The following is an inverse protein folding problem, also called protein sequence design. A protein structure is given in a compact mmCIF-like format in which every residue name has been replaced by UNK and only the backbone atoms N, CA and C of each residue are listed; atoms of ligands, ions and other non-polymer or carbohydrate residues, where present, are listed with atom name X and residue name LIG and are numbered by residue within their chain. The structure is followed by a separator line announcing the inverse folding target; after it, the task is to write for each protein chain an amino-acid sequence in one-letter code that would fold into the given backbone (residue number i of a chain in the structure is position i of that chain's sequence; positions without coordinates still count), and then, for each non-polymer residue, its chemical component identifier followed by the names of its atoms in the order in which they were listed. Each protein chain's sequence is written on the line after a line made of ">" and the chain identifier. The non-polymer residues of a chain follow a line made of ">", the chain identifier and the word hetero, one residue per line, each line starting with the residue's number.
data_IF_380754602009
#
_entry.id   IF_380754602009
#
_cell.length_a   1.000
_cell.length_b   1.000
_cell.length_c   1.000
_cell.angle_alpha   90.00
_cell.angle_beta   90.00
_cell.angle_gamma   90.00
#
_symmetry.space_group_name_H-M   'P 1'
#
loop_
_entity.id
_entity.type
_entity.pdbx_description
1 polymer ?
#
# COMPACT_ATOMS: atom_id res chain seq x y z
N UNK A 1 -24.51 22.60 34.36
CA UNK A 1 -23.58 23.13 33.01
C UNK A 1 -23.39 21.36 32.83
N UNK A 2 -24.04 20.86 31.38
CA UNK A 2 -24.35 19.96 31.30
C UNK A 2 -22.80 19.59 29.71
N UNK A 3 -21.97 18.33 30.57
CA UNK A 3 -20.81 18.11 29.30
C UNK A 3 -21.44 17.30 28.07
N UNK A 4 -21.32 18.01 27.29
CA UNK A 4 -21.54 17.15 25.86
C UNK A 4 -20.91 15.99 25.64
N UNK A 5 -21.13 15.03 25.71
CA UNK A 5 -20.05 13.76 25.35
C UNK A 5 -20.68 13.87 23.69
N UNK A 6 -19.05 14.01 23.15
CA UNK A 6 -19.37 13.47 21.64
C UNK A 6 -19.61 12.26 21.36
N UNK A 7 -20.96 11.42 21.33
CA UNK A 7 -21.01 9.91 21.03
C UNK A 7 -21.97 9.25 20.52
N UNK A 8 -21.87 10.13 19.10
CA UNK A 8 -22.58 9.28 18.29
C UNK A 8 -21.49 9.12 16.81
N UNK A 9 -21.48 7.52 16.96
CA UNK A 9 -20.44 7.04 15.73
C UNK A 9 -20.79 7.55 14.44
N UNK A 10 -19.86 8.42 13.72
CA UNK A 10 -20.31 9.11 12.21
C UNK A 10 -20.47 7.98 11.23
N UNK A 11 -21.70 7.60 10.81
CA UNK A 11 -22.19 6.33 9.64
C UNK A 11 -21.23 7.13 8.39
N UNK A 12 -19.57 6.90 8.58
CA UNK A 12 -19.01 7.34 6.99
C UNK A 12 -19.31 5.81 6.60
N UNK A 13 -19.92 6.28 5.40
CA UNK A 13 -20.61 5.54 4.51
C UNK A 13 -18.91 5.26 2.96
N UNK A 14 -18.24 5.74 3.75
CA UNK A 14 -16.74 5.81 3.20
C UNK A 14 -16.28 4.20 2.46
N UNK A 15 -15.84 3.74 1.37
CA UNK A 15 -15.57 2.54 1.10
C UNK A 15 -13.94 2.55 0.78
N UNK A 16 -12.87 2.55 1.63
CA UNK A 16 -11.33 2.87 0.72
C UNK A 16 -11.12 1.35 0.56
N UNK A 17 -10.57 1.68 -0.61
CA UNK A 17 -9.47 0.58 -1.86
C UNK A 17 -8.33 0.78 -1.71
N UNK A 18 -7.16 -0.22 -1.42
CA UNK A 18 -6.45 0.20 -1.51
C UNK A 18 -6.31 -1.16 -3.07
N UNK A 19 -4.62 -0.57 -3.99
CA UNK A 19 -5.02 -1.26 -5.42
C UNK A 19 -3.07 -0.94 -5.12
N UNK A 20 -2.59 -2.28 -5.46
CA UNK A 20 -1.29 -2.50 -5.78
C UNK A 20 -1.01 -1.84 -7.39
N UNK A 21 -0.08 -1.11 -7.90
CA UNK A 21 0.55 -0.34 -9.08
C UNK A 21 0.44 -1.72 -10.06
N UNK A 22 0.30 -0.97 -11.55
CA UNK A 22 0.05 -2.07 -12.41
C UNK A 22 2.11 -2.68 -12.66
N UNK A 23 2.04 -3.74 -13.42
CA UNK A 23 3.27 -3.95 -14.09
C UNK A 23 4.43 -3.63 -14.24
N UNK A 24 5.69 -3.75 -13.65
CA UNK A 24 6.74 -2.98 -14.00
C UNK A 24 7.93 -3.99 -14.68
N UNK A 25 8.94 -4.05 -15.43
CA UNK A 25 9.96 -5.02 -15.25
C UNK A 25 10.53 -5.62 -14.72
N UNK A 26 11.22 -4.76 -13.35
CA UNK A 26 11.24 -5.47 -12.18
C UNK A 26 10.71 -6.37 -11.10
N UNK A 27 8.83 -6.23 -11.52
CA UNK A 27 8.19 -7.09 -11.25
C UNK A 27 8.71 -8.69 -11.95
N UNK A 28 8.53 -8.53 -13.40
CA UNK A 28 8.90 -9.71 -14.09
C UNK A 28 10.45 -9.99 -13.63
N UNK A 29 10.88 -10.00 -13.57
CA UNK A 29 12.60 -9.95 -12.96
C UNK A 29 12.78 -10.49 -11.89
N UNK A 30 11.55 -10.23 -11.12
CA UNK A 30 11.26 -10.36 -9.64
C UNK A 30 12.52 -9.75 -8.57
N UNK A 31 12.74 -8.59 -9.03
CA UNK A 31 13.63 -7.56 -8.33
C UNK A 31 12.82 -7.18 -7.00
N UNK A 32 13.36 -6.63 -6.19
CA UNK A 32 12.81 -6.04 -4.58
C UNK A 32 12.79 -4.48 -5.28
N UNK A 33 12.02 -3.28 -5.59
CA UNK A 33 11.80 -2.20 -6.24
C UNK A 33 11.89 -1.36 -4.95
N UNK A 34 11.32 -0.83 -3.76
CA UNK A 34 11.56 -0.36 -2.43
C UNK A 34 11.06 1.19 -3.19
N UNK A 35 12.32 1.81 -2.84
CA UNK A 35 11.75 3.37 -3.26
C UNK A 35 12.70 3.46 -4.78
N UNK A 36 13.18 2.56 -5.23
CA UNK A 36 13.76 3.12 -6.27
C UNK A 36 12.52 3.03 -7.72
N UNK A 37 12.98 4.08 -8.47
CA UNK A 37 11.78 4.60 -9.25
C UNK A 37 11.88 4.35 -10.25
N UNK A 38 10.82 2.95 -10.77
CA UNK A 38 10.75 2.41 -11.65
C UNK A 38 9.33 2.63 -12.63
N UNK A 39 9.41 3.14 -13.77
CA UNK A 39 7.91 2.93 -14.88
C UNK A 39 7.56 1.81 -14.94
N UNK A 40 6.19 1.97 -15.02
CA UNK A 40 5.05 0.51 -15.60
C UNK A 40 5.64 -0.08 -16.91
N UNK A 41 5.52 -1.12 -17.34
CA UNK A 41 6.18 -1.48 -18.63
C UNK A 41 4.61 -1.67 -18.97
N UNK A 42 4.58 -1.91 -20.36
CA UNK A 42 3.14 -1.80 -21.66
C UNK A 42 1.99 -3.09 -20.95
N UNK A 43 2.49 -3.83 -20.47
CA UNK A 43 2.06 -4.67 -19.77
C UNK A 43 0.56 -4.19 -18.50
N UNK A 44 1.80 -3.40 -17.50
CA UNK A 44 1.41 -2.44 -16.16
C UNK A 44 0.22 -1.20 -17.04
N UNK A 45 0.26 -0.87 -17.46
CA UNK A 45 -0.49 0.17 -18.72
C UNK A 45 -1.85 -0.88 -18.64
N UNK A 46 -1.82 -1.19 -19.67
CA UNK A 46 -2.99 -2.19 -20.05
C UNK A 46 -3.49 -2.91 -18.33
N UNK A 47 -3.03 -3.33 -17.63
CA UNK A 47 -3.41 -3.61 -16.19
C UNK A 47 -4.25 -2.39 -15.47
N UNK A 48 -4.00 -1.27 -15.86
CA UNK A 48 -4.10 -0.18 -15.15
C UNK A 48 -5.55 0.27 -16.02
N UNK A 49 -5.63 0.27 -17.05
CA UNK A 49 -6.53 0.65 -17.91
C UNK A 49 -7.65 -0.72 -17.33
N UNK A 50 -7.59 -1.78 -17.91
CA UNK A 50 -8.19 -2.50 -17.42
C UNK A 50 -9.50 -2.74 -16.03
N UNK A 51 -8.48 -2.53 -15.05
CA UNK A 51 -9.12 -1.68 -14.15
C UNK A 51 -9.22 -0.65 -13.75
N UNK A 52 -9.83 0.31 -14.73
CA UNK A 52 -10.31 1.55 -14.81
C UNK A 52 -11.29 1.05 -14.81
N UNK A 53 -11.58 0.22 -16.17
CA UNK A 53 -13.19 0.12 -16.65
C UNK A 53 -13.86 -1.04 -15.87
N UNK A 54 -13.18 -1.65 -14.80
CA UNK A 54 -13.63 -2.47 -13.50
C UNK A 54 -14.18 -1.29 -12.47
N UNK A 55 -13.69 -0.25 -12.36
CA UNK A 55 -13.95 0.59 -11.25
C UNK A 55 -15.01 1.37 -11.50
N UNK A 56 -15.15 2.02 -12.94
CA UNK A 56 -16.21 2.47 -14.03
C UNK A 56 -17.68 1.83 -13.61
N UNK A 57 -17.17 0.31 -13.73
CA UNK A 57 -18.67 -0.37 -13.94
C UNK A 57 -19.37 -0.74 -12.50
N UNK A 58 -18.19 -0.93 -11.46
CA UNK A 58 -18.77 -1.23 -10.39
C UNK A 58 -18.66 -0.60 -8.95
N UNK A 59 -18.12 0.36 -8.82
CA UNK A 59 -17.33 1.28 -8.35
C UNK A 59 -17.65 2.53 -8.24
N UNK A 60 -17.91 3.50 -6.95
CA UNK A 60 -18.75 4.56 -6.54
C UNK A 60 -17.20 5.80 -6.22
N UNK A 61 -16.21 5.58 -6.82
CA UNK A 61 -14.87 5.67 -6.87
C UNK A 61 -15.00 7.46 -7.23
N UNK A 62 -15.02 8.68 -6.15
CA UNK A 62 -14.64 9.79 -5.91
C UNK A 62 -13.49 10.91 -6.05
N UNK A 63 -12.84 9.67 -5.37
CA UNK A 63 -10.83 10.59 -5.33
C UNK A 63 -10.34 9.37 -5.21
N UNK A 64 -9.54 9.59 -6.04
CA UNK A 64 -7.75 8.76 -6.18
C UNK A 64 -6.69 9.54 -5.17
N UNK A 65 -6.04 8.91 -4.27
CA UNK A 65 -4.69 9.14 -3.55
C UNK A 65 -3.76 8.09 -4.44
N UNK A 66 -2.70 8.83 -4.40
CA UNK A 66 -1.53 7.59 -4.95
C UNK A 66 -0.24 8.34 -4.22
N UNK A 67 1.09 6.91 -4.34
CA UNK A 67 2.09 7.44 -4.03
C UNK A 67 2.99 8.08 -4.97
N UNK A 68 3.68 9.01 -4.56
CA UNK A 68 4.35 9.27 -5.50
C UNK A 68 5.70 8.82 -6.45
N UNK A 69 5.40 7.72 -6.44
CA UNK A 69 6.58 6.68 -6.78
C UNK A 69 5.62 6.71 -8.18
N UNK A 70 6.73 6.73 -9.65
CA UNK A 70 6.29 6.80 -11.00
C UNK A 70 5.17 5.53 -11.22
N UNK A 71 5.59 4.42 -10.98
CA UNK A 71 4.51 3.13 -11.49
C UNK A 71 2.64 3.16 -10.18
N UNK A 72 2.94 4.06 -9.47
CA UNK A 72 1.78 4.15 -8.53
C UNK A 72 1.47 5.47 -9.21
N UNK A 73 2.20 6.59 -9.66
CA UNK A 73 1.62 7.46 -10.29
C UNK A 73 1.01 7.13 -11.33
N UNK A 74 1.38 6.74 -12.25
CA UNK A 74 1.55 6.39 -13.96
C UNK A 74 -0.24 5.54 -13.64
N UNK A 75 -0.34 4.40 -13.03
CA UNK A 75 -1.30 3.41 -13.01
C UNK A 75 -2.43 4.68 -11.73
N UNK A 76 -2.00 5.45 -11.35
CA UNK A 76 -2.97 6.50 -10.67
C UNK A 76 -3.76 7.44 -12.13
N UNK A 77 -3.39 7.92 -13.35
CA UNK A 77 -3.47 8.78 -13.60
C UNK A 77 -4.40 8.09 -14.63
N UNK A 78 -3.91 7.01 -15.15
CA UNK A 78 -4.29 6.00 -16.36
C UNK A 78 -6.12 5.91 -15.70
N UNK A 79 -6.25 5.35 -14.55
CA UNK A 79 -7.59 5.18 -13.87
C UNK A 79 -8.41 6.63 -13.76
N UNK A 80 -7.85 7.66 -12.95
CA UNK A 80 -7.89 8.61 -13.02
C UNK A 80 -8.73 9.37 -14.42
N UNK A 81 -7.87 9.21 -15.52
CA UNK A 81 -8.50 9.91 -16.65
C UNK A 81 -9.53 9.29 -17.07
N UNK A 82 -9.56 7.75 -17.01
CA UNK A 82 -11.01 7.07 -17.70
C UNK A 82 -11.77 7.61 -16.58
N UNK A 83 -11.88 7.38 -15.06
CA UNK A 83 -12.99 7.94 -14.61
C UNK A 83 -13.36 9.99 -14.40
N UNK A 84 -12.67 10.49 -14.93
CA UNK A 84 -13.01 11.76 -14.99
C UNK A 84 -11.97 12.77 -13.58
N UNK A 85 -11.73 11.90 -12.75
CA UNK A 85 -10.94 11.89 -11.34
C UNK A 85 -9.31 12.74 -11.28
N UNK A 86 -8.85 13.83 -10.97
CA UNK A 86 -7.70 13.75 -11.00
C UNK A 86 -6.72 12.92 -9.60
N UNK A 87 -6.15 12.22 -9.99
CA UNK A 87 -5.33 11.66 -8.45
C UNK A 87 -4.24 13.10 -7.68
N UNK A 88 -4.23 12.89 -6.03
CA UNK A 88 -3.28 13.17 -5.41
C UNK A 88 -2.27 12.34 -4.66
N UNK A 89 -1.05 13.02 -4.73
CA UNK A 89 -0.18 12.34 -4.08
C UNK A 89 -0.60 12.50 -2.93
N UNK A 90 -0.34 11.72 -1.88
CA UNK A 90 0.01 11.29 -0.62
C UNK A 90 0.87 10.87 0.29
N UNK A 91 1.81 11.01 0.63
CA UNK A 91 2.64 10.85 1.62
C UNK A 91 2.38 10.08 2.39
N UNK A 92 2.84 8.64 2.97
CA UNK A 92 2.62 7.70 3.66
C UNK A 92 2.38 6.66 2.86
N UNK A 93 2.00 6.44 1.68
CA UNK A 93 1.48 5.43 0.91
C UNK A 93 2.91 5.10 -0.23
N UNK A 94 3.90 5.47 -0.21
CA UNK A 94 5.15 4.95 -0.85
C UNK A 94 5.62 3.86 -0.33
N UNK A 95 5.91 2.91 -0.86
CA UNK A 95 6.54 1.18 -0.76
C UNK A 95 7.94 1.38 0.26
N UNK A 96 7.90 0.44 1.17
CA UNK A 96 8.74 0.26 2.05
C UNK A 96 10.38 0.61 1.21
N UNK A 97 11.19 1.12 2.15
CA UNK A 97 12.71 1.46 1.55
C UNK A 97 13.18 0.13 1.77
N UNK A 98 13.50 -0.96 1.01
CA UNK A 98 14.95 -1.86 1.60
C UNK A 98 16.34 -1.66 1.16
N UNK A 99 16.33 -0.13 0.61
CA UNK A 99 18.01 0.19 0.80
C UNK A 99 19.03 -0.60 0.15
N UNK A 100 19.81 -1.03 0.40
CA UNK A 100 21.00 -1.87 -0.34
C UNK A 100 20.38 -3.22 -1.05
N UNK A 101 19.18 -3.68 -0.72
CA UNK A 101 18.15 -5.08 -1.58
C UNK A 101 18.07 -4.53 -2.87
N UNK A 102 17.88 -3.55 -2.82
CA UNK A 102 16.44 -2.70 -4.07
C UNK A 102 17.89 -2.95 -5.73
N UNK A 103 17.23 -3.61 -6.41
CA UNK A 103 17.75 -4.04 -7.72
C UNK A 103 17.77 -5.58 -7.66
N UNK A 104 17.58 -5.96 -6.48
CA UNK A 104 18.06 -7.68 -6.62
C UNK A 104 16.99 -8.81 -6.05
N UNK A 105 17.14 -9.66 -6.56
CA UNK A 105 16.11 -10.51 -6.31
C UNK A 105 16.54 -10.99 -5.00
N UNK A 106 15.31 -11.71 -4.29
CA UNK A 106 15.58 -12.55 -2.93
C UNK A 106 16.28 -12.89 -2.52
N UNK A 107 16.90 -14.33 -3.87
CA UNK A 107 17.71 -14.95 -3.44
C UNK A 107 19.05 -14.42 -3.79
N UNK A 108 19.44 -13.28 -4.75
CA UNK A 108 20.69 -12.67 -4.33
C UNK A 108 20.92 -12.21 -2.95
N UNK A 109 19.76 -11.40 -2.55
CA UNK A 109 19.73 -10.80 -1.06
C UNK A 109 20.59 -11.72 -0.15
N UNK A 110 20.00 -13.20 -0.19
CA UNK A 110 20.47 -13.83 0.66
C UNK A 110 22.13 -14.14 0.19
N UNK A 111 22.66 -14.71 -1.05
CA UNK A 111 23.67 -14.99 -0.94
C UNK A 111 25.02 -13.86 -0.79
N UNK A 112 24.66 -12.42 -1.20
CA UNK A 112 24.74 -11.24 -1.10
C UNK A 112 25.06 -10.49 0.60
N UNK A 113 24.11 -10.53 1.07
CA UNK A 113 23.69 -10.10 2.45
C UNK A 113 23.41 -11.52 3.48
N UNK A 114 23.91 -12.38 3.72
CA UNK A 114 23.50 -13.33 4.41
C UNK A 114 23.07 -13.27 5.77
N UNK A 115 24.13 -12.22 6.83
CA UNK A 115 23.85 -12.13 8.41
C UNK A 115 22.85 -11.01 8.42
N UNK A 116 22.55 -9.83 7.40
CA UNK A 116 21.42 -8.40 7.28
C UNK A 116 20.25 -9.61 7.49
N UNK A 117 20.50 -10.53 6.42
CA UNK A 117 19.08 -11.34 6.00
C UNK A 117 18.35 -11.89 7.03
N UNK A 118 19.27 -13.15 7.48
CA UNK A 118 19.17 -13.75 8.59
C UNK A 118 18.74 -13.34 9.41
N UNK A 119 19.14 -11.67 10.34
CA UNK A 119 18.65 -10.85 11.24
C UNK A 119 17.50 -10.38 10.95
N UNK A 120 17.11 -9.13 10.06
CA UNK A 120 15.86 -9.10 9.25
C UNK A 120 14.96 -10.62 9.31
N UNK A 121 15.30 -11.34 9.00
CA UNK A 121 14.18 -12.76 8.83
C UNK A 121 13.60 -13.22 9.73
N UNK A 122 14.05 -13.43 10.87
CA UNK A 122 13.87 -13.62 12.27
C UNK A 122 12.89 -12.27 13.09
N UNK A 123 12.96 -11.40 12.49
CA UNK A 123 12.53 -10.36 13.48
C UNK A 123 12.08 -8.91 12.68
N UNK A 124 11.45 -9.79 11.33
CA UNK A 124 11.26 -9.02 10.04
C UNK A 124 10.25 -7.54 10.47
N UNK A 125 9.55 -7.17 11.65
CA UNK A 125 8.79 -6.19 11.56
C UNK A 125 9.65 -4.86 12.02
N UNK A 126 10.54 -5.43 12.96
CA UNK A 126 11.90 -4.19 13.81
C UNK A 126 12.99 -4.08 12.99
N UNK A 127 13.22 -5.15 12.59
CA UNK A 127 14.79 -5.22 12.11
C UNK A 127 14.84 -4.35 10.29
N UNK A 128 15.78 -3.98 10.56
CA UNK A 128 15.95 -2.78 9.21
C UNK A 128 16.85 -3.28 8.30
N UNK A 129 16.61 -3.85 6.76
CA UNK A 129 17.26 -3.80 5.76
C UNK A 129 18.43 -2.30 5.83
N UNK A 130 19.91 -2.84 5.64
CA UNK A 130 21.18 -1.90 5.18
C UNK A 130 20.78 -0.93 4.73
N UNK A 131 20.95 0.33 5.50
CA UNK A 131 19.98 1.65 4.37
C UNK A 131 18.62 1.85 3.89
N UNK A 132 17.64 0.81 4.60
CA UNK A 132 16.47 0.55 5.02
C UNK A 132 15.21 1.10 5.63
N UNK A 133 13.99 0.43 5.97
CA UNK A 133 13.09 1.23 6.76
C UNK A 133 12.73 -0.61 7.06
N UNK A 134 12.24 -0.23 8.17
CA UNK A 134 11.88 -1.79 8.46
C UNK A 134 9.91 -1.40 8.47
N UNK A 135 9.19 -2.81 9.11
CA UNK A 135 8.05 -2.83 8.54
C UNK A 135 7.05 -1.80 9.53
N UNK A 136 7.83 -1.74 11.20
CA UNK A 136 7.21 -0.94 11.99
C UNK A 136 7.41 0.90 11.45
N UNK A 137 8.05 1.20 10.86
CA UNK A 137 8.63 2.59 10.13
C UNK A 137 8.02 2.48 9.36
N UNK A 138 7.29 1.78 8.40
CA UNK A 138 6.54 1.63 7.39
C UNK A 138 4.91 2.57 8.10
N UNK A 139 4.68 1.36 8.95
CA UNK A 139 3.66 1.23 9.67
C UNK A 139 3.16 2.97 10.18
N UNK A 140 4.04 3.00 11.05
CA UNK A 140 3.88 4.57 11.68
C UNK A 140 3.47 5.70 10.51
N UNK A 141 4.31 5.39 9.57
CA UNK A 141 3.83 6.75 8.61
C UNK A 141 2.31 6.31 7.99
N UNK A 142 2.37 5.05 7.43
CA UNK A 142 1.31 4.54 6.97
C UNK A 142 -0.38 4.90 7.29
N UNK A 143 -0.68 4.45 9.17
CA UNK A 143 -1.53 4.71 9.36
C UNK A 143 -2.24 6.10 9.95
N UNK A 144 -1.65 6.78 10.04
CA UNK A 144 -1.83 8.09 10.04
C UNK A 144 -1.92 8.64 8.95
N UNK A 145 -1.37 8.48 7.47
CA UNK A 145 -1.94 8.33 6.51
C UNK A 145 -3.41 8.07 5.92
N UNK A 146 -3.32 6.88 5.98
CA UNK A 146 -5.11 6.69 5.74
C UNK A 146 -6.31 6.85 6.49
N UNK A 147 -5.77 7.44 8.16
CA UNK A 147 -6.92 7.93 9.26
C UNK A 147 -6.88 9.37 8.31
N UNK A 148 -6.28 9.96 7.95
CA UNK A 148 -6.20 10.91 7.65
C UNK A 148 -7.41 11.01 5.92
N UNK A 149 -6.63 9.68 5.34
CA UNK A 149 -7.73 9.96 3.94
C UNK A 149 -9.17 9.69 4.40
N UNK A 150 -9.22 8.76 5.83
CA UNK A 150 -10.73 8.51 6.25
C UNK A 150 -11.50 9.93 6.59
N UNK A 151 -10.52 10.58 7.60
CA UNK A 151 -11.36 11.45 8.13
C UNK A 151 -11.39 12.24 7.07
N UNK A 152 -11.28 13.05 6.13
CA UNK A 152 -11.42 13.77 5.30
C UNK A 152 -12.69 13.82 4.16
N UNK A 153 -12.71 12.56 3.68
CA UNK A 153 -13.23 12.48 2.54
C UNK A 153 -14.60 11.73 2.97
N UNK A 154 -16.08 11.40 2.58
CA UNK A 154 -17.23 11.09 2.80
C UNK A 154 -17.66 10.21 1.89
N UNK A 155 -16.65 10.02 1.02
CA UNK A 155 -17.33 9.24 -0.73
C UNK A 155 -16.11 8.25 -0.73
N UNK A 156 -16.41 7.03 -1.68
CA UNK A 156 -15.60 5.84 -2.24
C UNK A 156 -14.02 6.63 -2.57
N UNK A 157 -13.32 6.19 -2.11
CA UNK A 157 -11.56 6.47 -2.18
C UNK A 157 -10.99 5.69 -2.77
N UNK A 158 -9.93 5.46 -3.72
CA UNK A 158 -9.05 4.85 -4.93
C UNK A 158 -7.53 5.01 -3.89
N UNK A 159 -6.99 4.65 -3.40
CA UNK A 159 -5.26 4.62 -2.90
C UNK A 159 -4.49 3.39 -4.09
N UNK A 160 -3.44 4.12 -4.62
CA UNK A 160 -2.89 3.53 -5.82
C UNK A 160 -1.03 3.33 -4.66
N UNK A 161 -0.70 2.24 -4.23
CA UNK A 161 0.23 1.57 -3.67
C UNK A 161 1.06 0.70 -3.97
N UNK A 162 1.54 -0.02 -3.19
CA UNK A 162 2.56 -1.01 -3.28
C UNK A 162 2.38 -2.19 -2.80
N UNK A 163 3.11 -3.50 -2.97
CA UNK A 163 2.47 -4.90 -2.18
C UNK A 163 2.83 -4.92 -0.76
N UNK A 164 4.13 -4.65 -0.44
CA UNK A 164 4.89 -4.65 0.82
C UNK A 164 3.85 -3.32 2.02
N UNK A 165 3.15 -2.55 0.83
CA UNK A 165 2.58 -1.34 1.69
C UNK A 165 1.17 -2.23 2.40
N UNK A 166 0.63 -3.11 1.65
CA UNK A 166 -0.82 -3.73 1.92
C UNK A 166 -0.71 -5.27 2.69
N UNK A 167 0.45 -5.62 2.11
CA UNK A 167 1.02 -6.85 2.88
C UNK A 167 1.16 -6.39 4.44
N UNK A 168 1.75 -5.55 4.60
CA UNK A 168 2.47 -4.76 6.10
C UNK A 168 0.85 -4.41 6.74
N UNK A 169 0.18 -3.68 6.37
CA UNK A 169 -0.96 -3.30 6.74
C UNK A 169 -2.26 -4.28 7.10
N UNK A 170 -2.36 -5.48 6.13
CA UNK A 170 -3.09 -6.74 6.29
C UNK A 170 -2.58 -7.70 7.25
N UNK A 171 -1.31 -7.43 7.97
CA UNK A 171 -0.67 -8.18 8.81
C UNK A 171 -1.30 -7.53 10.17
N UNK A 172 -0.59 -5.83 10.34
CA UNK A 172 -0.99 -5.82 11.35
C UNK A 172 -2.77 -5.87 11.65
N UNK A 173 -3.33 -5.16 10.78
CA UNK A 173 -4.68 -5.88 11.04
C UNK A 173 -5.68 -6.85 11.83
N UNK A 174 -4.61 -7.95 11.27
CA UNK A 174 -5.37 -8.90 11.10
C UNK A 174 -4.25 -10.17 12.26
N UNK A 175 -3.57 -9.16 12.97
CA UNK A 175 -2.23 -10.12 14.03
C UNK A 175 -2.01 -11.11 13.51
N UNK A 176 -1.41 -11.15 12.13
CA UNK A 176 -0.38 -11.96 11.74
C UNK A 176 0.97 -11.90 11.43
N UNK A 177 1.67 -12.71 11.92
CA UNK A 177 3.46 -12.33 11.80
C UNK A 177 3.51 -12.03 10.85
N UNK A 178 4.77 -11.01 10.99
CA UNK A 178 5.32 -10.22 9.16
C UNK A 178 5.81 -11.25 8.80
N UNK A 179 6.40 -12.45 9.12
CA UNK A 179 6.94 -13.51 8.31
C UNK A 179 6.19 -14.19 7.16
N UNK A 180 5.10 -14.17 8.03
CA UNK A 180 3.90 -14.90 7.06
C UNK A 180 3.04 -14.21 6.36
N UNK A 181 3.04 -12.89 6.26
CA UNK A 181 2.77 -11.76 5.31
C UNK A 181 2.07 -12.05 4.29
N UNK A 182 3.97 -12.45 3.67
CA UNK A 182 3.77 -12.72 2.10
C UNK A 182 2.80 -13.89 1.39
N UNK A 183 2.96 -15.28 2.51
CA UNK A 183 2.02 -16.15 2.14
C UNK A 183 0.65 -15.83 2.33
N UNK A 184 0.00 -14.88 3.08
CA UNK A 184 -1.05 -15.20 3.59
C UNK A 184 -2.24 -13.75 3.01
N UNK A 185 -1.14 -12.47 2.15
CA UNK A 185 -1.65 -11.57 1.32
C UNK A 185 -1.04 -10.78 0.56
N UNK A 186 -0.28 -11.82 -0.24
CA UNK A 186 0.73 -11.11 -1.89
C UNK A 186 -0.55 -10.84 -2.79
N UNK A 187 -0.83 -9.44 -3.12
CA UNK A 187 -1.04 -8.97 -3.83
C UNK A 187 -0.53 -8.62 -5.24
N UNK A 188 -1.05 -9.11 -6.30
CA UNK A 188 -1.03 -8.72 -7.29
C UNK A 188 -1.12 -7.80 -8.11
N UNK A 189 -0.71 -7.15 -9.00
CA UNK A 189 -0.68 -5.83 -9.81
C UNK A 189 -1.96 -5.87 -9.96
N UNK A 190 -2.50 -4.33 -9.54
CA UNK A 190 -3.89 -4.00 -10.39
C UNK A 190 -4.78 -4.86 -9.43
N UNK A 191 -4.58 -5.94 -8.62
CA UNK A 191 -5.58 -6.26 -7.95
C UNK A 191 -6.59 -5.10 -6.46
N UNK A 192 -7.31 -5.20 -6.43
CA UNK A 192 -8.12 -4.35 -5.41
C UNK A 192 -8.41 -5.01 -3.67
N UNK A 193 -7.81 -4.10 -2.83
CA UNK A 193 -7.72 -4.76 -1.27
C UNK A 193 -8.77 -3.56 -0.92
N UNK A 194 -10.46 -3.96 -0.31
CA UNK A 194 -11.08 -3.12 0.52
C UNK A 194 -10.36 -3.39 1.70
N UNK A 195 -10.32 -1.88 2.52
CA UNK A 195 -10.05 -2.06 3.65
C UNK A 195 -11.09 -2.27 5.14
N UNK A 196 -11.14 -3.08 5.98
CA UNK A 196 -12.00 -2.88 6.45
C UNK A 196 -11.49 -1.52 7.72
N UNK A 197 -12.69 -0.64 7.76
CA UNK A 197 -12.43 0.71 8.67
C UNK A 197 -12.76 0.06 10.39
N UNK A 198 -13.90 -1.10 10.70
CA UNK A 198 -13.89 -0.89 11.94
C UNK A 198 -12.85 -1.97 12.45
N UNK A 199 -12.13 -3.17 11.49
CA UNK A 199 -10.94 -3.50 11.98
C UNK A 199 -9.68 -2.36 12.16
N UNK A 200 -9.92 -1.42 11.24
CA UNK A 200 -8.77 -0.62 11.43
C UNK A 200 -8.51 0.14 12.69
N UNK A 201 -9.87 0.85 13.01
CA UNK A 201 -9.97 1.65 14.31
C UNK A 201 -9.97 0.97 15.49
N UNK A 202 -10.43 -0.20 15.54
CA UNK A 202 -10.31 -1.12 16.36
C UNK A 202 -8.23 -1.13 16.96
N UNK A 203 -7.86 -1.25 15.55
CA UNK A 203 -6.38 -1.61 16.01
C UNK A 203 -5.57 -0.38 16.32
N UNK A 204 -6.13 0.90 15.30
CA UNK A 204 -5.06 1.90 15.34
C UNK A 204 -5.85 2.73 16.69
N UNK A 205 -6.80 2.66 17.25
CA UNK A 205 -6.93 3.03 18.72
C UNK A 205 -6.21 2.44 20.05
N UNK A 206 -6.02 1.41 20.12
CA UNK A 206 -4.92 0.46 20.48
C UNK A 206 -3.76 0.86 20.83
N UNK A 207 -3.19 1.47 20.32
CA UNK A 207 -1.61 2.40 19.57
C UNK A 207 -1.34 3.59 20.57
#
# INVERSE_FOLDING_TARGET
>A
MSLDVPGKGMDINLRLYLVRHGETDWNVESRIQGKTDIELNEKGRQQAEGLADVLKKGYGIRRIYTSRQKRAAETAEIIGQRLGIRPEVREGLEEINFGKWEGHTWRQVRELFPQEYFVWHGNRRYEVPPEGESYQQLLDRLLPALDNIMRRDRQDVLSITHSAVIMTLMSYLNDTPFEDMARNYKTGNTQIVELDQDLFYQRYKRN
#
